data_IF_736541284835
#
_entry.id   IF_736541284835
#
_cell.length_a   1.000
_cell.length_b   1.000
_cell.length_c   1.000
_cell.angle_alpha   90.00
_cell.angle_beta   90.00
_cell.angle_gamma   90.00
#
_symmetry.space_group_name_H-M   'P 1'
#
loop_
_entity.id
_entity.type
_entity.pdbx_description
1 polymer ?
#
# COMPACT_ATOMS: atom_id res chain seq x y z
N UNK A 1 17.23 5.48 7.27
CA UNK A 1 15.98 4.91 8.02
C UNK A 1 15.04 6.20 7.47
N UNK A 2 14.94 7.18 6.91
CA UNK A 2 13.55 7.86 6.21
C UNK A 2 13.24 6.56 4.81
N UNK A 3 14.08 6.15 4.68
CA UNK A 3 13.42 5.39 3.46
C UNK A 3 12.91 3.99 3.37
N UNK A 4 12.58 3.67 4.77
CA UNK A 4 11.99 2.25 5.16
C UNK A 4 10.06 3.24 5.50
N UNK A 5 10.12 4.77 6.00
CA UNK A 5 9.15 5.58 6.48
C UNK A 5 8.84 5.63 4.78
N UNK A 6 9.73 5.95 3.79
CA UNK A 6 8.69 6.09 2.50
C UNK A 6 8.09 4.77 1.96
N UNK A 7 8.91 3.82 2.07
CA UNK A 7 8.46 2.15 1.63
C UNK A 7 7.00 2.30 2.52
N UNK A 8 6.76 2.49 3.50
CA UNK A 8 5.93 2.10 4.51
C UNK A 8 4.67 3.04 3.93
N UNK A 9 4.82 4.22 3.84
CA UNK A 9 3.80 5.18 3.54
C UNK A 9 3.41 4.70 2.25
N UNK A 10 4.00 4.66 1.09
CA UNK A 10 3.91 3.98 -0.30
C UNK A 10 3.33 3.01 -0.66
N UNK A 11 3.23 1.82 0.38
CA UNK A 11 2.38 0.81 0.59
C UNK A 11 1.40 0.94 1.35
N UNK A 12 1.07 2.22 2.18
CA UNK A 12 -0.60 2.14 2.62
C UNK A 12 -0.96 2.74 1.44
N UNK A 13 -0.34 3.57 0.16
CA UNK A 13 -1.37 4.16 -0.99
C UNK A 13 -2.42 2.94 -1.47
N UNK A 14 -3.53 3.67 -1.76
CA UNK A 14 -3.98 2.14 -2.58
C UNK A 14 -4.14 2.77 -4.21
N UNK A 15 -2.96 3.46 -4.82
CA UNK A 15 -2.70 3.50 -6.18
C UNK A 15 -1.28 2.68 -6.25
N UNK A 16 -0.29 2.94 -5.51
CA UNK A 16 1.09 2.47 -5.56
C UNK A 16 1.05 0.90 -5.21
N UNK A 17 0.58 0.51 -3.95
CA UNK A 17 0.62 -0.79 -3.00
C UNK A 17 1.53 -1.24 -3.11
N UNK A 18 1.38 -2.30 -1.79
CA UNK A 18 2.61 -3.45 -1.86
C UNK A 18 3.75 -3.29 -3.18
N UNK A 19 3.19 -3.38 -4.36
CA UNK A 19 4.35 -3.97 -5.45
C UNK A 19 5.02 -2.61 -5.98
N UNK A 20 4.43 -1.18 -5.53
CA UNK A 20 5.02 -0.23 -6.40
C UNK A 20 6.22 0.32 -4.98
N UNK A 21 6.09 -0.19 -4.02
CA UNK A 21 6.74 -0.22 -2.65
C UNK A 21 7.86 -0.79 -2.52
N UNK A 22 7.71 -2.43 -2.69
CA UNK A 22 8.83 -3.24 -3.19
C UNK A 22 9.68 -2.90 -4.24
N UNK A 23 9.31 -2.56 -5.36
CA UNK A 23 10.15 -2.20 -6.43
C UNK A 23 11.01 -0.57 -6.42
N UNK A 24 10.54 0.44 -5.40
CA UNK A 24 11.01 1.37 -5.19
C UNK A 24 11.69 1.42 -3.82
N UNK A 25 11.74 0.26 -2.95
CA UNK A 25 12.58 -0.31 -1.92
C UNK A 25 14.06 -0.76 -2.34
N UNK A 26 13.61 -1.98 -3.22
CA UNK A 26 14.53 -2.74 -3.93
C UNK A 26 15.59 -1.35 -4.90
N UNK A 27 15.04 -0.25 -5.69
CA UNK A 27 15.67 -0.14 -6.66
C UNK A 27 16.39 1.15 -5.91
N UNK A 28 15.94 1.77 -4.75
CA UNK A 28 16.92 2.57 -3.55
C UNK A 28 17.87 1.52 -2.91
N UNK A 29 18.16 0.57 -3.32
CA UNK A 29 19.25 -0.34 -2.61
C UNK A 29 19.11 -0.33 -1.34
N UNK A 30 17.74 -0.76 -0.73
CA UNK A 30 17.34 -1.55 0.71
C UNK A 30 17.25 -2.88 0.55
N UNK A 31 17.78 -3.48 1.37
CA UNK A 31 17.14 -5.02 1.53
C UNK A 31 16.23 -5.51 1.49
N UNK A 32 16.14 -6.26 0.14
CA UNK A 32 14.81 -7.09 -0.38
C UNK A 32 14.11 -7.31 0.78
N UNK A 33 14.38 -8.36 1.73
CA UNK A 33 13.94 -8.74 3.35
C UNK A 33 13.10 -7.88 3.75
N UNK A 34 14.14 -7.01 4.12
CA UNK A 34 13.10 -5.70 4.95
C UNK A 34 12.31 -4.72 4.34
N UNK A 35 12.48 -5.00 2.80
CA UNK A 35 11.71 -3.73 2.21
C UNK A 35 10.04 -4.64 2.38
N UNK A 36 10.35 -5.81 1.97
CA UNK A 36 8.93 -7.14 1.59
C UNK A 36 8.49 -7.32 2.84
N UNK A 37 9.09 -6.80 4.13
CA UNK A 37 8.39 -7.10 5.60
C UNK A 37 7.72 -5.87 5.72
N UNK A 38 8.48 -4.99 5.92
CA UNK A 38 7.58 -3.28 5.97
C UNK A 38 6.34 -2.82 5.24
N UNK A 39 6.61 -3.50 3.50
CA UNK A 39 5.60 -3.56 2.36
C UNK A 39 4.37 -3.93 2.52
N UNK A 40 4.13 -5.54 2.91
CA UNK A 40 3.20 -5.79 3.93
C UNK A 40 2.56 -5.50 4.65
N UNK A 41 3.47 -5.30 6.19
CA UNK A 41 2.80 -4.47 7.23
C UNK A 41 2.04 -3.50 6.42
N UNK A 42 2.61 -2.30 5.78
CA UNK A 42 1.81 -1.54 5.45
C UNK A 42 0.74 -1.44 4.67
N UNK A 43 0.50 -2.35 4.07
CA UNK A 43 -0.69 -2.36 3.32
C UNK A 43 -1.72 -3.32 3.72
N UNK A 44 -1.34 -4.51 4.83
CA UNK A 44 -2.50 -5.16 5.84
C UNK A 44 -2.60 -3.96 6.80
N UNK A 45 -1.64 -2.88 7.39
CA UNK A 45 -2.19 -1.94 7.76
C UNK A 45 -3.81 -0.75 7.63
N UNK A 46 -3.76 -0.47 5.95
CA UNK A 46 -4.90 -0.05 5.58
C UNK A 46 -5.40 -0.31 5.11
N UNK A 47 -5.70 -1.54 4.78
CA UNK A 47 -7.10 -2.40 4.75
C UNK A 47 -8.03 -2.66 5.11
N UNK A 48 -8.01 -2.77 6.64
CA UNK A 48 -9.45 -2.77 7.30
C UNK A 48 -9.79 -1.34 6.91
N UNK A 49 -8.99 -0.04 6.69
CA UNK A 49 -9.56 0.97 5.80
C UNK A 49 -10.28 1.08 4.58
N UNK A 50 -8.98 0.80 3.66
CA UNK A 50 -9.64 0.91 2.19
C UNK A 50 -10.83 -0.34 1.86
N UNK A 51 -11.10 -1.33 2.11
CA UNK A 51 -12.11 -2.58 2.26
C UNK A 51 -13.19 -1.93 2.39
N UNK A 52 -13.49 -1.42 3.28
CA UNK A 52 -15.02 -1.15 3.59
C UNK A 52 -14.87 0.36 2.79
N UNK A 53 -14.34 1.58 2.43
CA UNK A 53 -14.35 2.50 1.66
C UNK A 53 -14.34 2.40 0.43
N UNK A 54 -14.21 1.29 -0.48
CA UNK A 54 -14.38 0.64 -2.06
C UNK A 54 -15.85 0.45 -1.96
N UNK A 55 -15.78 -0.60 -0.74
CA UNK A 55 -16.97 -0.78 -1.02
C UNK A 55 -18.47 0.33 -0.81
N UNK A 56 -18.20 1.05 -0.38
CA UNK A 56 -19.19 2.19 -0.20
C UNK A 56 -19.13 3.23 -1.90
N UNK A 57 -18.29 3.15 -2.01
CA UNK A 57 -17.78 3.64 -3.74
C UNK A 57 -18.72 2.96 -3.98
N UNK A 58 -18.40 1.40 -4.61
CA UNK A 58 -19.15 0.46 -5.60
C UNK A 58 -20.87 0.46 -5.09
N UNK A 59 -21.13 0.83 -3.53
CA UNK A 59 -22.69 0.72 -3.61
C UNK A 59 -23.15 2.31 -4.11
N UNK A 60 -22.24 3.29 -4.40
CA UNK A 60 -22.72 4.31 -4.74
C UNK A 60 -22.87 4.72 -6.24
N UNK A 61 -21.68 3.95 -7.09
CA UNK A 61 -21.78 3.64 -8.22
C UNK A 61 -23.35 2.69 -8.92
N UNK A 62 -23.67 1.44 -8.38
CA UNK A 62 -24.03 0.54 -8.43
C UNK A 62 -25.79 1.73 -8.68
N UNK A 63 -25.87 2.53 -7.44
CA UNK A 63 -26.94 3.40 -7.45
C UNK A 63 -27.73 4.27 -8.82
N UNK A 64 -25.86 4.32 -9.45
CA UNK A 64 -26.27 4.80 -10.89
C UNK A 64 -26.41 3.99 -12.46
N UNK A 65 -26.38 2.64 -12.23
CA UNK A 65 -26.47 1.81 -13.16
C UNK A 65 -28.24 1.17 -13.18
#
# INVERSE_FOLDING_TARGET
>A
MYEMLIVLFLSMTPIVESRGSIVYGIAIGLNPAQVLAISITGNLAIAPIIIPLLNLMERVLRRYR
#
